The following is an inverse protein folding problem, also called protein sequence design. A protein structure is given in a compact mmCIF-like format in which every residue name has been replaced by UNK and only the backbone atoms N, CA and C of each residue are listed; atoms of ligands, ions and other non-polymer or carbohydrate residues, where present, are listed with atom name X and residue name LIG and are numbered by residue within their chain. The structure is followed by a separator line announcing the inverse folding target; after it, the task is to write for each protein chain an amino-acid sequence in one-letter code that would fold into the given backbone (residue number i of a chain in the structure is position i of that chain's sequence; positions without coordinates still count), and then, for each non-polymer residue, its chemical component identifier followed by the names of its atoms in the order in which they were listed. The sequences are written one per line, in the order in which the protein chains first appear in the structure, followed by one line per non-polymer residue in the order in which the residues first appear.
data_IF_930980682413
#
_entry.id   IF_930980682413
#
_cell.length_a   1.000
_cell.length_b   1.000
_cell.length_c   1.000
_cell.angle_alpha   90.00
_cell.angle_beta   90.00
_cell.angle_gamma   90.00
#
_symmetry.space_group_name_H-M   'P 1'
#
loop_
_entity.id
_entity.type
_entity.pdbx_description
1 polymer ?
#
# COMPACT_ATOMS: atom_id res chain seq x y z
N UNK A 1 -2.05 -39.09 -26.96
CA UNK A 1 -2.31 -37.72 -26.91
C UNK A 1 -2.82 -37.01 -25.79
N UNK A 2 -3.38 -38.15 -25.18
CA UNK A 2 -4.45 -37.63 -23.92
C UNK A 2 -3.40 -37.38 -22.38
N UNK A 3 -1.98 -37.62 -22.17
CA UNK A 3 -1.51 -37.36 -21.41
C UNK A 3 -0.69 -36.01 -21.10
N UNK A 4 -0.77 -34.96 -21.79
CA UNK A 4 -0.43 -33.64 -21.88
C UNK A 4 -1.35 -32.82 -21.19
N UNK A 5 -3.06 -32.98 -21.38
CA UNK A 5 -3.80 -32.17 -21.22
C UNK A 5 -4.14 -32.26 -19.57
N UNK A 6 -3.77 -33.74 -19.17
CA UNK A 6 -3.89 -33.41 -17.99
C UNK A 6 -2.56 -32.86 -16.81
N UNK A 7 -1.33 -33.19 -17.51
CA UNK A 7 -0.12 -32.36 -16.96
C UNK A 7 -0.27 -31.06 -17.29
N UNK A 8 -1.51 -30.28 -17.78
CA UNK A 8 -1.47 -28.79 -18.17
C UNK A 8 -2.53 -28.95 -17.23
N UNK A 9 -4.06 -29.15 -16.83
CA UNK A 9 -5.00 -28.82 -16.29
C UNK A 9 -4.04 -29.18 -14.79
N UNK A 10 -3.52 -30.02 -14.11
CA UNK A 10 -3.09 -29.85 -12.89
C UNK A 10 -1.87 -29.02 -12.76
N UNK A 11 -1.45 -27.93 -13.54
CA UNK A 11 -0.63 -26.96 -13.45
C UNK A 11 -1.09 -25.89 -13.32
N UNK A 12 -2.25 -25.61 -14.35
CA UNK A 12 -3.13 -24.43 -14.05
C UNK A 12 -3.40 -24.01 -13.17
N UNK A 13 -4.21 -25.70 -11.84
CA UNK A 13 -5.04 -25.83 -10.69
C UNK A 13 -3.76 -25.41 -9.53
N UNK A 14 -2.43 -25.56 -9.75
CA UNK A 14 -1.58 -25.09 -8.97
C UNK A 14 -1.03 -23.78 -8.77
N UNK A 15 -1.44 -23.11 -9.24
CA UNK A 15 -1.02 -21.48 -10.05
C UNK A 15 -2.42 -20.61 -9.71
N UNK A 16 -3.21 -21.57 -9.73
CA UNK A 16 -4.65 -20.74 -8.77
C UNK A 16 -4.72 -21.20 -7.44
N UNK A 17 -4.08 -22.25 -7.04
CA UNK A 17 -4.19 -22.51 -5.46
C UNK A 17 -2.36 -21.53 -4.92
N UNK A 18 -1.66 -21.46 -5.36
CA UNK A 18 -0.57 -20.50 -5.37
C UNK A 18 -0.41 -18.64 -5.04
N UNK A 19 -1.88 -18.91 -5.72
CA UNK A 19 -2.50 -16.96 -5.79
C UNK A 19 -3.42 -16.81 -4.49
N UNK A 20 -3.83 -17.62 -4.17
CA UNK A 20 -4.45 -17.46 -2.84
C UNK A 20 -3.95 -17.91 -1.69
N UNK A 21 -3.14 -18.38 -1.60
CA UNK A 21 -1.80 -19.15 -0.32
C UNK A 21 -0.52 -17.95 -0.54
N UNK A 22 -1.15 -16.81 -0.30
CA UNK A 22 -0.19 -15.68 0.20
C UNK A 22 -0.37 -14.88 1.37
N UNK A 23 0.10 -15.44 2.06
CA UNK A 23 0.18 -14.82 3.40
C UNK A 23 -0.83 -15.22 4.89
N UNK A 24 -0.62 -16.37 5.56
CA UNK A 24 -1.16 -16.65 6.74
C UNK A 24 0.10 -16.76 7.38
N UNK A 25 -0.26 -16.11 9.18
CA UNK A 25 0.90 -16.25 10.01
C UNK A 25 1.51 -14.89 9.57
N UNK A 26 1.35 -13.92 10.10
CA UNK A 26 2.10 -13.65 12.04
C UNK A 26 0.38 -12.38 12.72
N UNK A 27 0.81 -13.05 13.92
CA UNK A 27 0.06 -12.48 14.96
C UNK A 27 -0.64 -10.69 14.85
N UNK A 28 -2.30 -10.92 15.12
CA UNK A 28 -2.63 -10.00 16.31
C UNK A 28 -4.37 -10.24 16.78
N UNK A 29 -4.03 -10.95 17.57
CA UNK A 29 -4.95 -10.93 18.17
C UNK A 29 -6.30 -10.18 18.22
N UNK A 30 -7.46 -10.89 18.17
CA UNK A 30 -8.84 -10.89 18.44
C UNK A 30 -9.64 -10.21 19.39
N UNK A 31 -9.56 -8.75 19.44
CA UNK A 31 -10.10 -7.62 20.13
C UNK A 31 -10.79 -6.84 20.13
N UNK A 32 -12.40 -7.73 20.38
CA UNK A 32 -13.77 -6.43 20.00
C UNK A 32 -13.59 -5.03 20.18
N UNK A 33 -14.69 -4.62 19.58
CA UNK A 33 -14.79 -2.59 19.03
C UNK A 33 -14.66 -2.31 20.45
N UNK A 34 -13.51 -1.61 21.43
CA UNK A 34 -12.87 -1.01 22.16
C UNK A 34 -12.65 -0.03 21.70
N UNK A 35 -13.94 1.19 21.82
CA UNK A 35 -14.14 2.70 21.74
C UNK A 35 -12.43 3.32 22.92
N UNK A 36 -12.55 4.14 21.42
CA UNK A 36 -11.13 5.34 22.17
C UNK A 36 -9.89 5.02 22.15
N UNK A 37 -9.32 4.61 20.86
CA UNK A 37 -7.85 5.02 20.69
C UNK A 37 -7.74 6.38 20.15
N UNK A 38 -6.84 6.91 21.15
CA UNK A 38 -6.84 8.25 19.90
C UNK A 38 -5.94 7.93 19.07
N UNK A 39 -6.49 8.51 17.75
CA UNK A 39 -6.01 8.14 16.57
C UNK A 39 -4.88 8.83 16.32
N UNK A 40 -3.68 8.47 16.12
CA UNK A 40 -2.43 9.38 15.91
C UNK A 40 -2.56 9.78 14.76
N UNK A 41 -3.06 11.23 15.06
CA UNK A 41 -3.07 12.27 14.06
C UNK A 41 -1.43 12.24 13.25
N UNK A 42 -1.02 11.59 12.72
CA UNK A 42 0.24 12.15 11.53
C UNK A 42 0.32 13.59 11.11
N UNK A 43 1.09 13.98 11.93
CA UNK A 43 1.28 15.73 12.23
C UNK A 43 1.57 15.93 10.37
N UNK A 44 1.98 15.50 9.60
CA UNK A 44 2.76 15.88 8.40
C UNK A 44 1.78 15.21 7.38
N UNK A 45 0.31 14.37 7.83
CA UNK A 45 -0.93 14.00 6.86
C UNK A 45 -1.79 15.15 6.75
N UNK A 46 -2.82 14.95 5.73
CA UNK A 46 -3.78 15.95 5.53
C UNK A 46 -4.91 14.87 6.56
N UNK A 47 -5.58 15.92 7.84
CA UNK A 47 -6.59 15.11 7.81
C UNK A 47 -7.82 14.44 7.01
N UNK A 48 -8.10 14.38 5.84
CA UNK A 48 -8.89 13.85 5.27
C UNK A 48 -8.29 12.22 4.92
N UNK A 49 -7.13 12.03 4.84
CA UNK A 49 -6.93 10.57 4.79
C UNK A 49 -5.40 10.23 5.89
N UNK A 50 -5.51 11.26 6.80
CA UNK A 50 -5.02 10.80 8.36
C UNK A 50 -5.57 10.10 9.15
N UNK A 51 -6.97 10.35 9.65
CA UNK A 51 -7.77 9.60 10.05
C UNK A 51 -7.96 8.47 9.94
N UNK A 52 -7.73 7.46 8.74
CA UNK A 52 -7.89 6.12 8.79
C UNK A 52 -6.98 5.33 8.55
N UNK A 53 -6.88 4.18 9.67
CA UNK A 53 -6.10 3.38 10.15
C UNK A 53 -5.44 2.68 9.06
N UNK A 54 -6.19 2.51 7.90
CA UNK A 54 -5.62 1.90 6.53
C UNK A 54 -4.63 2.36 6.55
N UNK A 55 -5.08 3.80 5.91
CA UNK A 55 -3.87 4.84 5.49
C UNK A 55 -2.23 4.97 5.87
N UNK A 56 -2.42 4.05 7.03
CA UNK A 56 -0.88 4.45 7.74
C UNK A 56 -0.09 3.13 7.64
N UNK A 57 -0.38 2.27 6.67
CA UNK A 57 0.95 1.59 6.38
C UNK A 57 1.59 2.06 4.72
N UNK A 58 0.69 2.89 4.23
CA UNK A 58 1.45 3.72 3.20
C UNK A 58 1.87 4.65 3.17
N UNK A 59 1.35 5.56 4.60
CA UNK A 59 1.76 6.94 4.75
C UNK A 59 3.50 6.49 5.64
N UNK A 60 3.30 5.42 6.60
CA UNK A 60 4.89 5.24 6.90
C UNK A 60 5.58 4.71 5.86
N UNK A 61 5.55 3.72 4.60
CA UNK A 61 6.22 3.91 3.83
C UNK A 61 6.59 4.98 3.07
N UNK A 62 5.57 5.93 2.80
CA UNK A 62 6.25 7.05 2.25
C UNK A 62 7.63 7.73 3.25
N UNK A 63 7.08 8.02 4.38
CA UNK A 63 7.32 8.64 5.18
C UNK A 63 9.23 8.19 5.26
N UNK A 64 9.55 6.59 5.44
CA UNK A 64 10.42 6.09 5.33
C UNK A 64 11.23 6.42 4.37
N UNK A 65 10.86 6.98 2.93
CA UNK A 65 11.62 6.92 1.70
C UNK A 65 12.01 8.89 1.64
N UNK A 66 10.90 9.32 2.35
CA UNK A 66 11.15 10.83 2.26
C UNK A 66 12.45 11.11 3.49
N UNK A 67 12.65 10.51 4.38
CA UNK A 67 13.67 10.51 4.98
C UNK A 67 15.45 10.62 4.47
N UNK A 68 15.77 10.38 3.19
CA UNK A 68 16.34 9.59 1.90
C UNK A 68 16.53 10.51 1.00
N UNK A 69 15.50 11.89 0.89
CA UNK A 69 15.41 12.61 -0.45
C UNK A 69 16.08 14.47 0.68
N UNK A 70 16.96 14.79 0.01
CA UNK A 70 17.14 16.23 0.19
C UNK A 70 16.63 17.10 0.02
N UNK A 71 15.58 16.97 -1.47
CA UNK A 71 15.20 18.44 -2.42
C UNK A 71 13.71 17.81 -2.10
N UNK A 72 13.11 19.20 -1.25
CA UNK A 72 11.97 19.27 -0.70
C UNK A 72 10.89 19.58 -2.19
N UNK A 73 11.72 19.83 -3.03
CA UNK A 73 10.61 19.97 -3.96
C UNK A 73 9.89 18.71 -4.71
N UNK A 74 11.22 17.36 -4.65
CA UNK A 74 10.94 16.19 -4.59
C UNK A 74 9.66 15.41 -3.53
N UNK A 75 10.31 16.13 -2.58
CA UNK A 75 9.39 15.51 -1.56
C UNK A 75 7.73 15.82 -1.11
N UNK A 76 7.52 17.00 -1.49
CA UNK A 76 6.35 17.26 -1.44
C UNK A 76 5.91 16.85 -2.64
N UNK A 77 6.59 16.12 -4.09
CA UNK A 77 5.73 15.92 -4.79
C UNK A 77 5.18 14.60 -4.94
N UNK A 78 6.03 13.80 -4.37
CA UNK A 78 5.89 12.26 -3.35
C UNK A 78 4.53 12.37 -2.57
N UNK A 79 4.76 13.44 -1.44
CA UNK A 79 3.38 13.23 -0.47
C UNK A 79 2.31 13.77 -1.22
N UNK A 80 2.13 14.63 -1.88
CA UNK A 80 0.74 14.93 -2.98
C UNK A 80 0.45 13.74 -3.67
N UNK A 81 1.47 13.22 -4.47
CA UNK A 81 1.46 11.95 -5.18
C UNK A 81 0.33 10.89 -3.88
N UNK A 82 0.83 11.09 -3.03
CA UNK A 82 0.59 9.11 -1.66
C UNK A 82 -1.35 9.89 -1.43
N UNK A 83 -0.98 11.22 -0.77
CA UNK A 83 -2.08 12.04 -0.50
C UNK A 83 -3.11 11.25 -1.42
N UNK A 84 -2.68 11.69 -3.08
CA UNK A 84 -3.81 11.62 -4.10
C UNK A 84 -4.44 10.03 -4.40
N UNK A 85 -3.48 9.33 -4.12
CA UNK A 85 -3.61 7.47 -4.22
C UNK A 85 -4.89 6.92 -2.91
N UNK A 86 -4.29 7.63 -1.51
CA UNK A 86 -5.00 7.51 -0.12
C UNK A 86 -6.84 8.05 -1.25
N UNK A 87 -6.96 9.16 -1.11
CA UNK A 87 -7.93 9.90 -1.57
C UNK A 87 -9.01 9.06 -2.73
N UNK A 88 -7.96 8.28 -3.54
CA UNK A 88 -8.81 7.93 -4.37
C UNK A 88 -9.35 6.44 -3.81
N UNK A 89 -8.79 5.71 -3.01
CA UNK A 89 -9.37 5.00 -1.69
C UNK A 89 -10.34 5.18 -1.28
N UNK A 90 -10.71 6.89 -0.67
CA UNK A 90 -12.08 6.63 -0.08
C UNK A 90 -13.03 6.64 -1.03
N UNK A 91 -13.94 5.42 -0.25
CA UNK A 91 -15.44 5.48 -0.63
C UNK A 91 -16.47 5.62 0.16
N UNK A 92 -17.46 6.16 0.21
CA UNK A 92 -18.39 6.73 1.02
C UNK A 92 -18.27 6.81 2.78
N UNK A 93 -17.03 7.47 2.69
CA UNK A 93 -16.30 7.52 4.18
C UNK A 93 -15.77 7.14 4.60
N UNK A 94 -15.64 5.98 3.68
CA UNK A 94 -14.53 4.57 4.23
C UNK A 94 -13.20 4.45 3.17
N UNK A 95 -11.68 4.14 4.25
CA UNK A 95 -10.92 4.04 3.11
C UNK A 95 -11.04 2.45 2.88
N UNK A 96 -10.53 2.10 1.32
CA UNK A 96 -11.23 0.51 0.87
C UNK A 96 -9.39 0.13 1.25
N UNK A 97 -9.40 -1.12 2.17
CA UNK A 97 -8.03 -1.26 2.33
C UNK A 97 -7.37 -2.16 1.18
N UNK A 98 -8.25 -3.04 0.34
CA UNK A 98 -7.46 -3.81 -1.03
C UNK A 98 -7.02 -2.51 -1.79
N UNK A 99 -7.59 -1.02 -2.12
CA UNK A 99 -7.23 0.11 -2.54
C UNK A 99 -6.05 0.79 -1.74
N UNK A 100 -5.77 0.64 -0.69
CA UNK A 100 -4.36 1.14 -0.38
C UNK A 100 -2.91 0.00 -0.37
N UNK A 101 -3.92 -1.12 -0.32
CA UNK A 101 -2.78 -1.76 -0.53
C UNK A 101 -2.36 -2.07 -1.62
N UNK A 102 -2.89 -1.56 -2.63
CA UNK A 102 -2.70 -1.62 -4.00
C UNK A 102 -1.92 0.23 -4.47
N UNK A 103 -2.38 0.85 -3.57
CA UNK A 103 -1.35 1.97 -4.12
C UNK A 103 -0.30 2.34 -3.45
N UNK A 104 0.21 1.15 -3.14
CA UNK A 104 1.80 0.78 -2.35
C UNK A 104 2.54 0.46 -3.05
N UNK A 105 2.01 -0.45 -4.46
CA UNK A 105 2.79 -0.50 -5.40
C UNK A 105 3.46 0.60 -6.46
N UNK A 106 1.66 1.51 -6.77
CA UNK A 106 2.37 2.37 -7.44
C UNK A 106 2.95 3.94 -7.01
N UNK A 107 2.68 3.94 -5.62
CA UNK A 107 3.42 5.09 -4.86
C UNK A 107 5.06 4.92 -4.83
N UNK A 108 5.48 3.59 -4.61
CA UNK A 108 6.66 3.24 -4.32
C UNK A 108 7.36 2.80 -5.95
N UNK A 109 6.76 2.77 -7.06
CA UNK A 109 7.07 3.07 -8.38
C UNK A 109 7.30 4.56 -8.91
N UNK A 110 6.45 4.91 -8.38
CA UNK A 110 6.40 6.54 -8.53
C UNK A 110 8.08 7.33 -7.99
N UNK A 111 7.62 7.00 -6.34
CA UNK A 111 9.00 7.27 -5.41
C UNK A 111 10.33 6.77 -6.27
N UNK A 112 10.50 5.57 -6.83
CA UNK A 112 11.69 5.08 -7.25
C UNK A 112 12.35 5.62 -8.52
N UNK A 113 11.07 6.17 -9.54
CA UNK A 113 10.97 7.35 -10.78
C UNK A 113 11.62 7.97 -10.44
N UNK A 114 11.16 8.87 -9.63
CA UNK A 114 11.46 10.59 -8.85
C UNK A 114 12.68 10.20 -8.59
N UNK A 115 13.12 9.37 -7.90
CA UNK A 115 14.94 9.25 -7.76
C UNK A 115 15.91 8.64 -8.97
N UNK A 116 15.05 8.10 -9.84
CA UNK A 116 16.05 7.70 -10.83
C UNK A 116 16.47 9.54 -11.41
N UNK A 117 15.44 9.85 -11.94
CA UNK A 117 15.21 11.43 -12.52
C UNK A 117 16.00 12.30 -12.01
N UNK A 118 16.33 12.24 -10.44
CA UNK A 118 16.86 12.91 -9.51
C UNK A 118 18.51 12.71 -9.50
N UNK A 119 19.18 11.42 -10.15
CA UNK A 119 20.52 10.98 -10.16
C UNK A 119 20.58 10.92 -11.36
N UNK A 120 19.94 11.38 -12.50
CA UNK A 120 20.51 11.80 -14.16
C UNK A 120 20.49 9.85 -14.75
N UNK A 121 19.74 9.30 -13.74
CA UNK A 121 19.97 7.74 -14.64
C UNK A 121 18.51 7.60 -15.26
#
# INVERSE_FOLDING_TARGET
MNSTLVILLLSALALVQARNIRWSEEDNSSQGPSLSHPHPHSVNWPCDVGHFPEAFILMHKVDKRLERIDNESTKKRIENYAVNQLRQCILDGQMDVHCVRRSIGYTMSFIHHQMSQANGM
#
